data_IF_512990000450
#
_entry.id   IF_512990000450
#
_cell.length_a   1.000
_cell.length_b   1.000
_cell.length_c   1.000
_cell.angle_alpha   90.00
_cell.angle_beta   90.00
_cell.angle_gamma   90.00
#
_symmetry.space_group_name_H-M   'P 1'
#
loop_
_entity.id
_entity.type
_entity.pdbx_description
1 polymer ?
#
# COMPACT_ATOMS: atom_id res chain seq x y z
N UNK A 1 -22.78 7.59 -11.59
CA UNK A 1 -22.95 8.36 -10.29
C UNK A 1 -21.51 9.07 -10.25
N UNK A 2 -21.73 9.99 -10.26
CA UNK A 2 -20.07 11.40 -10.21
C UNK A 2 -20.04 11.54 -8.21
N UNK A 3 -19.28 10.68 -7.89
CA UNK A 3 -18.96 10.94 -6.52
C UNK A 3 -18.08 12.07 -6.88
N UNK A 4 -18.45 13.04 -5.84
CA UNK A 4 -17.70 14.15 -5.48
C UNK A 4 -16.58 13.71 -4.77
N UNK A 5 -15.30 13.44 -5.44
CA UNK A 5 -13.68 13.45 -4.60
C UNK A 5 -13.76 14.73 -3.72
N UNK A 6 -13.65 14.55 -2.35
CA UNK A 6 -12.58 15.95 -1.83
C UNK A 6 -11.39 15.68 -1.62
N UNK A 7 -10.30 16.55 -2.35
CA UNK A 7 -9.21 16.58 -2.63
C UNK A 7 -8.47 16.98 -1.15
N UNK A 8 -7.44 17.14 -0.63
CA UNK A 8 -6.03 17.14 0.19
C UNK A 8 -6.56 18.42 0.83
N UNK A 9 -7.28 17.99 2.19
CA UNK A 9 -7.70 19.43 2.79
C UNK A 9 -6.42 19.82 3.47
N UNK A 10 -5.03 19.42 2.88
CA UNK A 10 -4.18 19.57 3.75
C UNK A 10 -2.87 19.43 3.07
N UNK A 11 -2.24 19.80 1.77
CA UNK A 11 -1.27 19.95 0.96
C UNK A 11 0.29 20.38 1.76
N UNK A 12 0.86 19.21 2.21
CA UNK A 12 2.02 19.45 3.16
C UNK A 12 2.81 20.00 2.26
N UNK A 13 3.90 21.37 2.83
CA UNK A 13 5.19 21.12 1.96
C UNK A 13 6.38 19.97 1.87
N UNK A 14 6.44 19.51 1.02
CA UNK A 14 7.38 18.34 0.71
C UNK A 14 8.80 18.37 1.65
N UNK A 15 8.37 16.57 2.40
CA UNK A 15 9.43 16.25 2.92
C UNK A 15 9.78 14.70 2.18
N UNK A 16 11.21 14.78 1.58
CA UNK A 16 12.18 13.84 0.74
C UNK A 16 12.20 12.48 1.65
N UNK A 17 12.32 11.77 1.00
CA UNK A 17 11.89 10.32 1.77
C UNK A 17 13.19 10.20 3.09
N UNK A 18 14.00 11.21 2.88
CA UNK A 18 15.23 11.63 4.26
C UNK A 18 14.13 11.85 5.77
N UNK A 19 13.04 11.92 5.31
CA UNK A 19 12.07 12.67 7.24
C UNK A 19 11.41 11.66 6.93
N UNK A 20 11.93 10.30 6.98
CA UNK A 20 11.18 8.89 7.88
C UNK A 20 11.00 8.84 9.34
N UNK A 21 9.86 9.04 9.62
CA UNK A 21 9.69 8.41 11.20
C UNK A 21 9.79 6.87 11.58
N UNK A 22 10.40 6.25 12.38
CA UNK A 22 10.54 4.71 12.41
C UNK A 22 10.10 4.43 13.34
N UNK A 23 8.76 3.66 13.55
CA UNK A 23 8.49 2.51 14.93
C UNK A 23 8.78 1.32 14.88
N UNK A 24 9.61 1.11 15.65
CA UNK A 24 10.35 0.02 16.11
C UNK A 24 8.85 -1.44 16.06
N UNK A 25 9.01 -2.33 16.22
CA UNK A 25 7.53 -3.47 16.56
C UNK A 25 8.27 -4.15 17.20
N UNK A 26 7.75 -5.41 17.32
CA UNK A 26 8.27 -6.64 17.76
C UNK A 26 8.83 -7.65 17.05
N UNK A 27 9.91 -8.41 17.32
CA UNK A 27 10.73 -9.38 16.48
C UNK A 27 11.48 -8.74 15.56
N UNK A 28 12.20 -7.39 15.27
CA UNK A 28 12.69 -6.84 14.26
C UNK A 28 12.08 -6.51 13.20
N UNK A 29 10.37 -6.78 13.04
CA UNK A 29 9.83 -5.62 12.68
C UNK A 29 9.76 -4.33 12.70
N UNK A 30 9.42 -3.08 12.14
CA UNK A 30 9.71 -2.00 11.89
C UNK A 30 8.61 -1.61 10.73
N UNK A 31 8.22 0.18 10.84
CA UNK A 31 7.28 0.78 10.09
C UNK A 31 8.34 2.29 10.01
N UNK A 32 8.39 2.33 8.45
CA UNK A 32 8.36 4.14 8.13
C UNK A 32 7.91 4.58 7.78
N UNK A 33 7.09 5.88 8.62
CA UNK A 33 6.20 7.13 8.16
C UNK A 33 6.75 8.32 7.71
N UNK A 34 6.26 8.88 6.24
CA UNK A 34 6.58 9.84 5.62
C UNK A 34 5.77 10.27 5.28
N UNK A 35 4.94 11.83 6.51
CA UNK A 35 4.31 12.46 5.53
C UNK A 35 4.33 13.31 4.71
N UNK A 36 3.49 13.71 3.66
CA UNK A 36 4.33 14.61 2.58
C UNK A 36 4.96 14.06 1.66
N UNK A 37 5.19 12.96 1.71
CA UNK A 37 6.48 12.61 0.82
C UNK A 37 6.03 12.95 -0.82
N UNK A 38 4.71 12.48 -0.98
CA UNK A 38 4.15 13.19 -2.27
C UNK A 38 3.43 14.66 -2.04
N UNK A 39 4.06 15.32 -2.84
CA UNK A 39 4.24 17.21 -2.51
C UNK A 39 2.77 17.22 -3.36
N UNK A 40 1.59 17.73 -3.16
CA UNK A 40 0.55 18.04 -4.01
C UNK A 40 -0.53 16.73 -4.43
N UNK A 41 -0.81 15.66 -3.63
CA UNK A 41 -1.59 14.48 -4.09
C UNK A 41 -2.08 14.88 -4.91
N UNK A 42 -3.02 15.29 -5.01
CA UNK A 42 -4.62 15.53 -5.65
C UNK A 42 -4.15 15.65 -7.28
N UNK A 43 -3.68 15.93 -8.21
CA UNK A 43 -3.24 15.81 -9.21
C UNK A 43 -2.76 14.67 -9.83
N UNK A 44 -1.74 14.12 -9.17
CA UNK A 44 -1.63 12.96 -9.05
C UNK A 44 -2.56 11.54 -8.53
N UNK A 45 -3.46 11.57 -7.96
CA UNK A 45 -4.68 10.60 -7.41
C UNK A 45 -5.97 11.02 -8.90
N UNK A 46 -5.99 11.95 -9.05
CA UNK A 46 -7.00 12.22 -10.00
C UNK A 46 -6.54 11.73 -11.58
N UNK A 47 -5.29 12.25 -11.73
CA UNK A 47 -5.05 11.39 -13.22
C UNK A 47 -4.64 9.63 -12.43
N UNK A 48 -4.37 9.08 -11.68
CA UNK A 48 -4.36 7.77 -11.42
C UNK A 48 -5.45 6.97 -11.32
N UNK A 49 -6.81 7.63 -10.61
CA UNK A 49 -8.18 7.08 -10.90
C UNK A 49 -8.86 7.33 -12.39
N UNK A 50 -8.05 8.11 -13.60
CA UNK A 50 -8.56 8.12 -14.67
C UNK A 50 -8.51 6.95 -15.68
N UNK A 51 -6.49 7.25 -15.51
CA UNK A 51 -6.28 5.87 -15.88
C UNK A 51 -5.86 4.65 -16.16
N UNK A 52 -6.18 4.39 -14.89
CA UNK A 52 -5.75 2.84 -14.34
C UNK A 52 -7.41 2.20 -14.40
N UNK A 53 -7.23 1.03 -15.53
CA UNK A 53 -8.17 0.02 -15.67
C UNK A 53 -8.70 -0.39 -14.18
N UNK A 54 -9.09 -0.09 -13.02
CA UNK A 54 -9.41 -0.42 -11.80
C UNK A 54 -10.47 -1.46 -11.54
N UNK A 55 -10.53 -2.86 -11.49
CA UNK A 55 -11.78 -3.61 -11.60
C UNK A 55 -12.21 -4.10 -10.71
N UNK A 56 -13.26 -4.71 -10.01
CA UNK A 56 -13.88 -4.98 -8.79
C UNK A 56 -13.85 -6.30 -8.89
N UNK A 57 -13.32 -7.47 -7.84
CA UNK A 57 -13.48 -8.40 -7.47
C UNK A 57 -14.43 -8.84 -6.57
N UNK A 58 -14.46 -10.34 -6.49
CA UNK A 58 -15.54 -11.14 -5.80
C UNK A 58 -14.57 -11.74 -5.43
N UNK A 59 -14.72 -12.39 -3.82
CA UNK A 59 -14.23 -13.29 -3.17
C UNK A 59 -15.00 -14.68 -2.40
N UNK A 60 -15.00 -15.28 -2.10
CA UNK A 60 -15.65 -16.27 -1.83
C UNK A 60 -15.62 -16.00 -0.17
N UNK A 61 -16.40 -16.17 0.68
CA UNK A 61 -16.72 -15.79 2.14
C UNK A 61 -17.04 -17.17 2.31
N UNK A 62 -17.01 -17.70 3.29
CA UNK A 62 -17.55 -18.88 3.74
C UNK A 62 -18.09 -19.64 2.35
N UNK A 63 -19.43 -20.20 2.58
CA UNK A 63 -20.37 -20.34 1.43
C UNK A 63 -21.21 -19.11 0.26
N UNK A 64 -20.97 -17.82 0.81
CA UNK A 64 -20.77 -16.84 0.43
C UNK A 64 -19.93 -16.11 -1.10
N UNK A 65 -20.19 -16.12 -2.18
CA UNK A 65 -19.48 -14.71 -2.52
C UNK A 65 -19.98 -13.22 -2.26
N UNK A 66 -18.61 -12.72 -1.98
CA UNK A 66 -19.38 -11.06 -1.18
C UNK A 66 -18.04 -10.53 -2.55
N UNK A 67 -18.93 -9.34 -2.92
CA UNK A 67 -17.90 -8.03 -3.59
C UNK A 67 -16.63 -7.67 -2.80
N UNK A 68 -15.48 -7.46 -2.87
CA UNK A 68 -14.04 -6.85 -2.56
C UNK A 68 -14.61 -5.45 -2.37
N UNK A 69 -14.71 -4.80 -1.02
CA UNK A 69 -15.31 -3.03 -1.11
C UNK A 69 -13.73 -2.32 -1.33
N UNK A 70 -13.59 -2.40 -2.32
CA UNK A 70 -12.36 -1.58 -2.91
C UNK A 70 -12.40 -2.06 -4.41
N UNK A 71 -12.12 -1.07 -5.58
CA UNK A 71 -10.93 -1.45 -6.94
C UNK A 71 -9.82 -1.48 -6.60
N UNK A 72 -9.38 -2.35 -7.59
CA UNK A 72 -7.68 -2.95 -7.54
C UNK A 72 -7.28 -2.99 -9.15
N UNK A 73 -5.88 -2.42 -9.28
CA UNK A 73 -5.60 -3.08 -10.50
C UNK A 73 -3.56 -3.52 -10.14
N UNK A 74 -3.43 -4.34 -10.40
CA UNK A 74 -1.83 -4.91 -10.37
C UNK A 74 -1.01 -4.94 -11.51
N UNK A 75 0.38 -4.80 -11.73
CA UNK A 75 1.28 -4.82 -12.76
C UNK A 75 2.24 -5.38 -12.23
N UNK A 76 2.85 -6.56 -12.71
CA UNK A 76 4.32 -7.00 -12.07
C UNK A 76 5.17 -6.49 -13.02
N UNK A 77 6.67 -6.32 -12.44
CA UNK A 77 7.53 -5.41 -13.52
C UNK A 77 8.52 -6.31 -14.61
N UNK A 78 9.26 -5.72 -15.34
CA UNK A 78 8.44 -4.78 -16.10
C UNK A 78 7.42 -4.77 -16.56
N UNK A 79 6.45 -3.59 -17.08
CA UNK A 79 5.08 -3.59 -17.37
C UNK A 79 5.36 -1.95 -18.22
N UNK A 80 5.34 -1.69 -19.78
CA UNK A 80 4.91 -0.60 -19.98
C UNK A 80 4.08 0.36 -19.78
N UNK A 81 2.80 -0.30 -19.46
CA UNK A 81 1.75 0.09 -19.01
C UNK A 81 1.52 0.75 -17.48
N UNK A 82 2.90 0.27 -16.13
CA UNK A 82 2.92 1.94 -15.36
C UNK A 82 2.95 2.86 -15.65
N UNK A 83 2.19 3.83 -14.86
CA UNK A 83 2.94 5.25 -15.03
C UNK A 83 4.37 5.69 -14.56
N UNK A 84 4.60 6.11 -15.09
CA UNK A 84 6.12 6.92 -15.24
C UNK A 84 6.41 6.89 -13.81
N UNK A 85 5.29 8.40 -13.31
CA UNK A 85 5.21 8.25 -12.06
C UNK A 85 5.38 7.43 -10.92
N UNK A 86 4.81 6.42 -10.60
CA UNK A 86 4.53 5.32 -10.20
C UNK A 86 5.73 4.85 -10.31
N UNK A 87 6.77 4.29 -11.47
CA UNK A 87 7.63 3.69 -11.37
C UNK A 87 8.79 4.38 -11.21
N UNK A 88 8.95 5.80 -10.99
CA UNK A 88 9.78 6.62 -10.52
C UNK A 88 9.50 6.86 -8.61
N UNK A 89 8.46 6.26 -8.11
CA UNK A 89 8.29 6.17 -6.61
C UNK A 89 8.60 4.43 -6.45
N UNK A 90 8.75 3.92 -7.06
CA UNK A 90 8.90 2.48 -7.01
C UNK A 90 10.84 2.37 -7.01
N UNK A 91 10.85 3.42 -7.71
CA UNK A 91 12.84 3.06 -7.95
C UNK A 91 13.15 3.94 -6.36
N UNK A 92 12.80 5.11 -6.04
CA UNK A 92 13.51 6.00 -5.17
C UNK A 92 12.76 5.11 -3.59
N UNK A 93 12.54 4.57 -3.54
CA UNK A 93 11.59 3.41 -2.75
C UNK A 93 12.88 2.16 -2.69
N UNK A 94 13.16 1.78 -3.73
CA UNK A 94 14.10 0.76 -4.19
C UNK A 94 15.33 1.02 -3.61
N UNK A 95 15.17 2.64 -3.70
CA UNK A 95 17.04 3.03 -3.42
C UNK A 95 17.40 3.15 -1.97
N UNK A 96 16.16 3.34 -1.52
CA UNK A 96 15.89 3.94 -0.12
C UNK A 96 15.93 2.62 1.12
N UNK A 97 15.72 1.69 0.00
CA UNK A 97 15.24 0.45 1.66
C UNK A 97 16.24 -0.25 0.87
N UNK A 98 16.69 -0.63 -0.30
CA UNK A 98 17.85 -1.26 -1.07
C UNK A 98 17.04 -2.74 -1.05
N UNK A 99 15.77 -2.51 -1.25
CA UNK A 99 14.86 -3.23 -2.71
C UNK A 99 14.63 -3.23 -3.84
N UNK A 100 14.62 -4.23 -4.87
CA UNK A 100 14.18 -4.43 -6.46
C UNK A 100 12.47 -4.90 -5.99
N UNK A 101 11.17 -3.50 -6.08
CA UNK A 101 9.75 -3.72 -5.81
C UNK A 101 9.92 -4.13 -7.48
N UNK A 102 9.28 -5.35 -7.52
CA UNK A 102 8.78 -6.52 -8.69
C UNK A 102 7.27 -6.43 -9.14
N UNK A 103 6.92 -5.71 -8.61
CA UNK A 103 5.20 -5.67 -8.59
C UNK A 103 4.41 -4.18 -8.21
N UNK A 104 3.57 -3.42 -9.05
CA UNK A 104 2.90 -2.29 -8.23
C UNK A 104 1.49 -2.96 -8.11
N UNK A 105 0.94 -2.72 -6.91
CA UNK A 105 -0.33 -2.65 -7.09
C UNK A 105 -0.83 -1.70 -6.59
N UNK A 106 -2.21 -0.70 -7.00
CA UNK A 106 -3.03 -0.18 -6.45
C UNK A 106 -4.66 -0.46 -6.43
N UNK A 107 -5.52 0.29 -5.01
CA UNK A 107 -6.26 0.45 -4.59
C UNK A 107 -7.05 1.49 -4.13
N UNK A 108 -7.93 1.49 -4.99
CA UNK A 108 -9.12 2.40 -5.60
C UNK A 108 -10.31 2.15 -3.88
N UNK A 109 -10.47 2.89 -3.05
CA UNK A 109 -11.18 3.05 -2.16
C UNK A 109 -12.37 3.97 -2.15
N UNK A 110 -13.49 3.72 -3.19
CA UNK A 110 -14.34 4.42 -2.96
C UNK A 110 -15.41 5.64 -2.31
N UNK A 111 -15.54 5.26 -1.25
CA UNK A 111 -16.04 6.10 0.09
C UNK A 111 -15.82 5.45 1.56
N UNK A 112 -16.22 5.48 2.53
CA UNK A 112 -16.29 5.10 3.62
C UNK A 112 -16.77 3.61 3.66
N UNK A 113 -17.56 3.34 3.11
CA UNK A 113 -17.96 1.48 2.42
C UNK A 113 -16.93 0.85 2.66
N UNK A 114 -16.05 1.06 1.57
CA UNK A 114 -15.06 0.35 1.13
C UNK A 114 -13.78 0.61 1.96
N UNK A 115 -13.33 -0.78 2.09
CA UNK A 115 -12.10 -1.57 3.22
C UNK A 115 -11.28 -2.62 3.02
N UNK A 116 -10.81 -3.29 4.09
CA UNK A 116 -9.84 -4.25 3.69
C UNK A 116 -10.34 -4.80 5.38
N UNK A 117 -10.52 -6.40 5.56
CA UNK A 117 -10.34 -7.29 6.69
C UNK A 117 -8.77 -7.47 6.69
N UNK A 118 -8.89 -7.70 7.75
CA UNK A 118 -7.54 -8.10 9.05
C UNK A 118 -6.84 -9.13 8.00
N UNK A 119 -5.71 -8.93 7.20
CA UNK A 119 -4.86 -9.66 6.71
C UNK A 119 -3.53 -9.38 6.59
N UNK A 120 -2.64 -10.50 6.34
CA UNK A 120 -1.00 -10.15 6.19
C UNK A 120 -0.57 -10.46 4.81
N UNK A 121 0.11 -9.79 4.45
CA UNK A 121 0.49 -10.18 2.91
C UNK A 121 1.40 -11.30 2.61
N UNK A 122 0.68 -11.35 1.51
CA UNK A 122 1.40 -13.00 0.87
C UNK A 122 3.26 -13.59 0.72
N UNK A 123 3.68 -12.42 0.33
CA UNK A 123 5.11 -11.80 0.63
C UNK A 123 5.94 -12.59 1.61
N UNK A 124 5.00 -11.69 2.70
CA UNK A 124 5.32 -12.00 4.38
C UNK A 124 5.29 -13.26 4.65
N UNK A 125 4.88 -14.60 4.28
CA UNK A 125 5.26 -15.78 4.10
C UNK A 125 5.63 -16.84 3.46
N UNK A 126 6.08 -16.10 2.08
CA UNK A 126 7.21 -16.82 1.28
C UNK A 126 8.27 -16.32 1.20
N UNK A 127 9.01 -15.67 1.73
CA UNK A 127 10.17 -14.67 1.90
C UNK A 127 10.80 -14.75 3.96
N UNK A 128 12.03 -15.09 3.69
CA UNK A 128 12.63 -14.62 5.36
C UNK A 128 12.08 -12.92 5.45
N UNK A 129 12.24 -12.17 4.99
CA UNK A 129 11.61 -10.59 4.90
C UNK A 129 11.27 -10.20 3.69
N UNK A 130 10.19 -9.28 4.15
CA UNK A 130 9.31 -8.83 3.01
C UNK A 130 9.47 -7.43 3.32
N UNK A 131 9.59 -6.06 2.54
CA UNK A 131 9.47 -4.80 2.25
C UNK A 131 8.31 -4.75 1.81
N UNK A 132 7.49 -3.87 2.23
CA UNK A 132 6.16 -3.44 1.22
C UNK A 132 6.75 -2.05 1.60
N UNK A 133 5.84 -1.57 0.64
CA UNK A 133 6.06 0.01 0.51
C UNK A 133 4.15 0.57 -0.05
N UNK A 134 3.99 1.32 0.93
CA UNK A 134 2.52 1.65 0.53
C UNK A 134 2.63 3.40 0.41
N UNK A 135 1.56 4.18 -0.33
CA UNK A 135 1.64 5.35 -0.71
C UNK A 135 0.20 5.44 -0.95
N UNK A 136 -0.24 6.63 -0.02
CA UNK A 136 -1.27 6.96 0.34
C UNK A 136 -1.69 8.34 -0.56
N UNK A 137 -2.88 8.04 -1.50
CA UNK A 137 -3.52 9.50 -2.02
C UNK A 137 -5.15 9.97 -1.68
N UNK A 138 -5.17 11.03 -1.96
CA UNK A 138 -6.45 11.35 -1.75
C UNK A 138 -6.90 11.11 0.10
N UNK A 139 -8.25 11.33 0.34
CA UNK A 139 -8.71 10.98 1.89
C UNK A 139 -8.25 10.16 2.73
N UNK A 140 -7.90 11.02 3.74
CA UNK A 140 -6.82 10.24 5.14
C UNK A 140 -7.95 8.91 5.40
N UNK A 141 -7.66 7.65 5.52
CA UNK A 141 -8.13 6.28 5.75
C UNK A 141 -7.32 5.72 7.74
N UNK A 142 -8.05 5.65 8.80
CA UNK A 142 -7.33 4.89 9.38
C UNK A 142 -6.42 3.28 8.99
N UNK A 143 -5.02 3.35 9.04
CA UNK A 143 -4.53 2.14 8.89
C UNK A 143 -3.94 1.56 10.29
N UNK A 144 -4.19 0.13 10.13
CA UNK A 144 -4.50 0.08 11.45
C UNK A 144 -3.44 -1.65 11.47
N UNK A 145 -2.71 -2.14 12.26
CA UNK A 145 -1.69 -2.86 12.72
C UNK A 145 -2.39 -3.70 13.89
N UNK A 146 -2.05 -5.32 13.71
CA UNK A 146 -2.26 -5.87 14.76
C UNK A 146 -1.11 -7.30 14.78
N UNK A 147 -0.77 -7.69 15.88
CA UNK A 147 0.23 -9.11 16.07
C UNK A 147 -0.99 -9.85 15.93
N UNK A 148 -0.42 -11.15 15.12
CA UNK A 148 -1.33 -12.22 14.92
C UNK A 148 -1.57 -13.17 16.34
N UNK A 149 -2.99 -13.58 16.11
CA UNK A 149 -3.13 -14.26 17.49
C UNK A 149 -2.95 -15.38 17.54
N UNK A 150 -2.06 -16.38 16.91
CA UNK A 150 -1.69 -17.80 17.15
C UNK A 150 -0.15 -17.06 16.54
N UNK A 151 0.90 -17.18 17.16
CA UNK A 151 2.40 -17.37 16.60
C UNK A 151 2.24 -18.68 16.43
N UNK A 152 2.05 -19.01 15.25
CA UNK A 152 2.82 -20.22 14.44
C UNK A 152 3.94 -20.03 14.43
N UNK A 153 4.74 -20.69 15.40
CA UNK A 153 6.52 -20.26 15.50
C UNK A 153 6.94 -20.62 13.72
N UNK A 154 7.30 -19.18 13.38
CA UNK A 154 8.47 -19.56 12.59
C UNK A 154 9.46 -20.46 13.15
N UNK A 155 10.03 -21.90 13.10
CA UNK A 155 10.73 -22.62 13.90
C UNK A 155 11.95 -22.24 13.04
N UNK A 156 12.60 -21.31 13.79
CA UNK A 156 14.52 -20.59 13.56
C UNK A 156 14.14 -19.13 12.75
N UNK A 157 14.72 -17.96 13.21
CA UNK A 157 15.04 -16.77 12.77
C UNK A 157 13.90 -15.76 12.42
N UNK A 158 14.39 -14.47 13.08
CA UNK A 158 13.21 -13.45 13.17
C UNK A 158 12.51 -13.23 11.34
N UNK A 159 10.96 -13.02 11.40
CA UNK A 159 10.55 -12.44 10.64
C UNK A 159 11.02 -10.82 10.59
N UNK A 160 11.30 -10.24 9.72
CA UNK A 160 11.15 -8.95 9.73
C UNK A 160 10.19 -8.42 8.83
N UNK A 161 8.83 -8.46 9.46
CA UNK A 161 7.61 -8.30 8.88
C UNK A 161 7.48 -6.85 8.47
N UNK A 162 7.87 -6.48 7.49
CA UNK A 162 7.96 -5.03 6.76
C UNK A 162 6.40 -5.26 6.27
N UNK A 163 5.10 -4.47 7.13
CA UNK A 163 4.02 -3.32 6.33
C UNK A 163 4.97 -2.37 6.86
N UNK A 164 5.27 -1.11 5.78
CA UNK A 164 3.50 -0.57 5.03
C UNK A 164 4.25 0.00 3.57
#
# INVERSE_FOLDING_TARGET
>A
MDACWQGSLFAATGGGLSVAFRHELAHGAWVDVVPGWVPDPDPLFDRLRRIVPFTGHRRRMYDRMVEEPRLTHRWLLPDPRVPDRLLGMGAELGERYGEDFTQIGVNLYRDGADGVAWHGDRVARERPEAVVALVSLGATRPLRLRRPAAARRCRSRSPRVTCW
#
